data_IF_519029615708
#
_entry.id   IF_519029615708
#
_cell.length_a   1.000
_cell.length_b   1.000
_cell.length_c   1.000
_cell.angle_alpha   90.00
_cell.angle_beta   90.00
_cell.angle_gamma   90.00
#
_symmetry.space_group_name_H-M   'P 1'
#
loop_
_entity.id
_entity.type
_entity.pdbx_description
1 polymer ?
#
# COMPACT_ATOMS: atom_id res chain seq x y z
N UNK A 1 9.28 -1.87 21.43
CA UNK A 1 8.55 -3.09 21.88
C UNK A 1 7.39 -3.63 21.38
N UNK A 2 7.69 -2.98 19.98
CA UNK A 2 6.80 -3.59 18.63
C UNK A 2 7.29 -4.02 17.60
N UNK A 3 8.63 -4.15 17.49
CA UNK A 3 9.42 -4.98 16.14
C UNK A 3 9.16 -6.61 16.06
N UNK A 4 8.92 -6.89 17.27
CA UNK A 4 8.07 -8.97 17.46
C UNK A 4 6.89 -9.13 17.20
N UNK A 5 6.32 -8.34 17.05
CA UNK A 5 4.92 -8.90 16.89
C UNK A 5 4.68 -9.05 15.41
N UNK A 6 5.50 -8.22 13.83
CA UNK A 6 5.58 -8.83 12.76
C UNK A 6 6.29 -9.38 12.02
N UNK A 7 7.44 -10.69 13.01
CA UNK A 7 7.86 -11.36 12.54
C UNK A 7 7.60 -12.96 12.08
N UNK A 8 6.57 -12.72 13.41
CA UNK A 8 5.53 -14.18 13.88
C UNK A 8 4.86 -14.50 12.55
N UNK A 9 3.87 -13.68 12.09
CA UNK A 9 3.08 -13.67 11.40
C UNK A 9 3.25 -14.23 9.74
N UNK A 10 4.89 -13.61 9.27
CA UNK A 10 4.97 -13.86 8.45
C UNK A 10 5.86 -15.87 8.22
N UNK A 11 6.01 -16.21 9.19
CA UNK A 11 6.48 -17.68 9.16
C UNK A 11 5.02 -18.70 9.25
N UNK A 12 4.46 -18.46 9.67
CA UNK A 12 3.37 -19.12 9.83
C UNK A 12 2.65 -19.23 8.30
N UNK A 13 2.32 -18.28 7.70
CA UNK A 13 1.76 -18.01 5.75
C UNK A 13 2.89 -18.93 5.10
N UNK A 14 4.27 -18.62 5.60
CA UNK A 14 5.05 -19.36 4.41
C UNK A 14 4.62 -20.56 4.62
N UNK A 15 4.29 -21.26 5.63
CA UNK A 15 4.34 -22.49 6.29
C UNK A 15 3.26 -23.09 5.60
N UNK A 16 1.98 -22.03 5.85
CA UNK A 16 0.83 -22.69 4.75
C UNK A 16 0.40 -22.85 3.23
N UNK A 17 1.06 -21.88 3.28
CA UNK A 17 1.70 -21.93 1.20
C UNK A 17 2.55 -22.60 0.84
N UNK A 18 3.75 -23.32 1.80
CA UNK A 18 4.29 -24.72 1.50
C UNK A 18 3.54 -25.95 1.47
N UNK A 19 2.43 -26.14 2.53
CA UNK A 19 1.45 -27.07 2.89
C UNK A 19 0.67 -27.02 1.57
N UNK A 20 0.44 -26.20 1.32
CA UNK A 20 -0.91 -26.12 -0.39
C UNK A 20 0.26 -26.43 -1.87
N UNK A 21 1.33 -25.91 -1.74
CA UNK A 21 1.73 -26.03 -2.95
C UNK A 21 2.29 -27.87 -2.91
N UNK A 22 2.68 -28.29 -2.08
CA UNK A 22 2.87 -29.62 -1.88
C UNK A 22 1.47 -30.78 -2.40
N UNK A 23 0.52 -29.94 -2.46
CA UNK A 23 -1.19 -30.69 -2.47
C UNK A 23 -1.45 -30.82 -4.08
N UNK A 24 -0.53 -29.10 -4.78
CA UNK A 24 -1.55 -29.31 -6.19
C UNK A 24 -0.23 -29.42 -6.72
N UNK A 25 -0.57 -29.70 -8.09
CA UNK A 25 0.62 -29.80 -9.28
C UNK A 25 1.26 -28.33 -9.83
N UNK A 26 1.27 -27.42 -8.65
CA UNK A 26 2.04 -26.28 -8.82
C UNK A 26 2.84 -26.16 -7.84
N UNK A 27 4.54 -26.23 -9.26
CA UNK A 27 5.72 -25.24 -8.40
C UNK A 27 5.66 -24.36 -8.39
N UNK A 28 5.06 -23.91 -7.05
CA UNK A 28 5.16 -22.00 -7.35
C UNK A 28 5.82 -21.97 -6.18
N UNK A 29 7.09 -21.14 -6.29
CA UNK A 29 7.94 -20.75 -5.62
C UNK A 29 7.89 -19.58 -4.63
N UNK A 30 7.44 -19.52 -3.13
CA UNK A 30 7.27 -19.01 -2.37
C UNK A 30 7.61 -17.94 -2.37
N UNK A 31 8.81 -17.44 -2.86
CA UNK A 31 9.32 -15.89 -3.15
C UNK A 31 8.46 -15.25 -4.20
N UNK A 32 8.18 -15.79 -5.38
CA UNK A 32 7.76 -15.95 -6.06
C UNK A 32 5.69 -15.53 -5.83
N UNK A 33 5.79 -15.75 -5.19
CA UNK A 33 4.17 -15.72 -4.51
C UNK A 33 4.42 -14.47 -3.43
N UNK A 34 5.20 -14.12 -2.62
CA UNK A 34 5.53 -12.94 -1.77
C UNK A 34 5.97 -12.11 -2.95
N UNK A 35 6.04 -12.10 -3.63
CA UNK A 35 6.37 -10.70 -4.67
C UNK A 35 4.99 -10.41 -4.96
N UNK A 36 4.54 -10.96 -5.36
CA UNK A 36 3.16 -10.55 -6.46
C UNK A 36 2.16 -10.26 -5.39
N UNK A 37 2.07 -10.98 -3.83
CA UNK A 37 1.26 -9.97 -3.37
C UNK A 37 1.72 -8.87 -2.87
N UNK A 38 2.78 -8.65 -2.47
CA UNK A 38 3.66 -7.74 -2.46
C UNK A 38 3.12 -6.40 -3.57
N UNK A 39 3.33 -6.71 -4.57
CA UNK A 39 3.21 -5.86 -6.17
C UNK A 39 1.37 -5.85 -6.41
N UNK A 40 0.78 -6.72 -6.08
CA UNK A 40 -0.66 -6.27 -5.83
C UNK A 40 -1.11 -5.24 -4.38
N UNK A 41 0.00 -5.44 -3.74
CA UNK A 41 -0.89 -4.70 -2.17
C UNK A 41 -0.42 -3.48 -2.45
N UNK A 42 0.89 -3.15 -3.36
CA UNK A 42 1.43 -1.91 -4.00
C UNK A 42 0.20 -1.02 -5.04
N UNK A 43 -0.02 -1.85 -5.88
CA UNK A 43 -0.59 -1.61 -6.72
C UNK A 43 -2.50 -1.26 -6.30
N UNK A 44 -2.84 -1.67 -5.47
CA UNK A 44 -3.79 -1.09 -4.61
C UNK A 44 -4.17 0.32 -3.63
N UNK A 45 -2.64 0.36 -3.33
CA UNK A 45 -2.53 1.53 -2.50
C UNK A 45 -2.40 2.32 -3.68
N UNK A 46 -1.61 2.46 -4.36
CA UNK A 46 -1.52 3.76 -5.96
C UNK A 46 -2.94 3.46 -6.17
N UNK A 47 -3.33 2.79 -7.04
CA UNK A 47 -4.58 2.65 -7.21
C UNK A 47 -5.95 3.92 -6.35
N UNK A 48 -5.80 3.49 -5.31
CA UNK A 48 -6.64 3.74 -4.25
C UNK A 48 -6.78 5.27 -4.04
N UNK A 49 -5.28 5.76 -4.14
CA UNK A 49 -4.63 7.25 -3.94
C UNK A 49 -5.61 8.10 -5.10
N UNK A 50 -5.39 7.65 -6.02
CA UNK A 50 -5.91 8.37 -7.05
C UNK A 50 -7.34 8.11 -7.45
N UNK A 51 -7.98 7.56 -6.26
CA UNK A 51 -9.37 6.54 -6.88
C UNK A 51 -10.09 6.50 -8.04
N UNK A 52 -9.06 5.29 -8.81
CA UNK A 52 -8.94 5.09 -10.18
C UNK A 52 -10.48 4.42 -10.71
N UNK A 53 -10.77 4.68 -11.56
CA UNK A 53 -11.98 4.34 -12.45
C UNK A 53 -11.93 2.53 -12.67
N UNK A 54 -12.73 1.86 -13.04
CA UNK A 54 -12.40 0.65 -13.93
C UNK A 54 -11.73 0.63 -14.87
N UNK A 55 -12.22 1.84 -15.96
CA UNK A 55 -11.49 1.59 -17.33
C UNK A 55 -10.01 2.47 -17.09
N UNK A 56 -9.71 3.23 -15.97
CA UNK A 56 -8.45 3.67 -15.72
C UNK A 56 -7.84 2.62 -15.16
N UNK A 57 -8.30 1.69 -14.52
CA UNK A 57 -6.91 0.72 -13.41
C UNK A 57 -6.87 -0.31 -14.69
N UNK A 58 -8.28 -0.75 -15.74
CA UNK A 58 -7.99 -1.36 -16.81
C UNK A 58 -6.32 -1.22 -17.75
N UNK A 59 -6.49 -0.12 -17.75
CA UNK A 59 -5.38 0.95 -18.69
C UNK A 59 -3.81 0.95 -18.04
N UNK A 60 -4.09 0.48 -16.59
CA UNK A 60 -2.91 0.76 -15.86
C UNK A 60 -1.96 -0.62 -15.85
N UNK A 61 -3.06 -1.31 -15.93
CA UNK A 61 -2.40 -3.17 -15.62
C UNK A 61 -2.35 -3.79 -17.23
N UNK A 62 -2.79 -2.99 -18.17
CA UNK A 62 -2.94 -3.68 -19.46
C UNK A 62 -1.53 -3.55 -20.16
N UNK A 63 -0.23 -3.06 -19.52
CA UNK A 63 0.74 -2.90 -19.92
C UNK A 63 1.47 -4.53 -19.06
N UNK A 64 0.77 -5.07 -18.55
CA UNK A 64 1.51 -6.09 -17.68
C UNK A 64 1.26 -7.19 -18.13
N UNK A 65 0.55 -7.38 -19.48
CA UNK A 65 0.22 -8.55 -20.17
C UNK A 65 -0.47 -9.92 -19.35
N UNK A 66 -1.33 -9.32 -18.65
CA UNK A 66 -2.17 -10.33 -17.98
C UNK A 66 -3.36 -11.21 -18.89
N UNK A 67 -4.09 -12.04 -18.52
CA UNK A 67 -4.69 -12.55 -19.54
C UNK A 67 -6.30 -11.57 -18.68
N UNK A 68 -7.24 -10.96 -19.45
CA UNK A 68 -8.66 -10.33 -19.02
C UNK A 68 -9.63 -10.55 -17.95
N UNK A 69 -9.67 -12.39 -17.64
CA UNK A 69 -10.03 -12.84 -16.60
C UNK A 69 -9.48 -12.74 -15.15
N UNK A 70 -7.77 -12.15 -15.41
CA UNK A 70 -7.43 -12.07 -14.08
C UNK A 70 -7.63 -10.46 -13.38
N UNK A 71 -7.52 -9.46 -14.73
CA UNK A 71 -7.58 -8.55 -14.36
C UNK A 71 -8.94 -8.20 -13.67
N UNK A 72 -10.38 -8.91 -14.46
CA UNK A 72 -11.87 -8.35 -13.49
C UNK A 72 -11.54 -9.15 -12.19
N UNK A 73 -10.55 -10.31 -11.72
CA UNK A 73 -11.37 -10.81 -10.45
C UNK A 73 -9.96 -9.58 -9.39
N UNK A 74 -8.92 -9.42 -9.98
CA UNK A 74 -7.83 -8.31 -9.43
C UNK A 74 -8.73 -7.02 -8.99
N UNK A 75 -9.58 -6.78 -10.12
CA UNK A 75 -9.88 -5.27 -10.04
C UNK A 75 -11.53 -5.81 -9.13
N UNK A 76 -11.92 -6.50 -9.07
CA UNK A 76 -13.24 -6.96 -8.32
C UNK A 76 -12.38 -7.11 -6.41
N UNK A 77 -11.70 -7.86 -5.97
CA UNK A 77 -10.54 -7.73 -5.49
C UNK A 77 -10.16 -6.42 -4.42
N UNK A 78 -9.81 -5.10 -5.75
CA UNK A 78 -9.51 -3.81 -5.23
C UNK A 78 -11.13 -3.33 -4.84
N UNK A 79 -11.82 -3.57 -5.22
CA UNK A 79 -13.08 -3.08 -4.83
C UNK A 79 -13.46 -2.90 -3.25
N UNK A 80 -13.34 -4.85 -3.15
CA UNK A 80 -13.51 -5.12 -1.76
C UNK A 80 -13.03 -4.61 -0.39
N UNK A 81 -11.49 -3.94 -1.20
CA UNK A 81 -10.09 -3.64 -0.52
C UNK A 81 -10.32 -2.10 -0.07
N UNK A 82 -11.14 -1.05 -0.92
CA UNK A 82 -11.51 -0.12 -1.10
C UNK A 82 -11.63 0.55 0.35
N UNK A 83 -12.48 0.04 1.21
CA UNK A 83 -12.80 1.00 2.40
C UNK A 83 -11.92 0.60 3.60
N UNK A 84 -10.73 -0.40 3.54
CA UNK A 84 -9.11 -0.47 4.09
C UNK A 84 -8.50 0.19 3.36
N UNK A 85 -8.25 0.63 2.81
CA UNK A 85 -7.19 1.13 1.38
C UNK A 85 -7.62 2.57 2.24
N UNK A 86 -8.82 3.26 1.67
CA UNK A 86 -9.33 4.57 2.44
C UNK A 86 -9.29 5.04 3.52
N UNK A 87 -9.33 4.15 4.71
CA UNK A 87 -9.31 4.44 5.72
C UNK A 87 -7.24 4.18 5.93
N UNK A 88 -6.79 2.88 5.50
CA UNK A 88 -5.20 3.33 5.61
C UNK A 88 -4.73 4.74 5.29
N UNK A 89 -5.07 5.66 3.64
CA UNK A 89 -4.60 6.80 3.59
C UNK A 89 -5.42 7.55 4.18
N UNK A 90 -6.24 7.62 4.97
CA UNK A 90 -6.65 8.89 5.57
C UNK A 90 -5.71 8.75 6.53
N UNK A 91 -5.26 8.01 7.50
CA UNK A 91 -4.77 8.16 9.00
C UNK A 91 -3.28 8.71 8.34
N UNK A 92 -2.60 8.21 7.34
CA UNK A 92 -1.64 9.00 6.53
C UNK A 92 -1.81 10.50 6.10
N UNK A 93 -2.42 10.85 5.59
CA UNK A 93 -2.98 12.22 5.49
C UNK A 93 -3.52 12.83 6.22
N UNK A 94 -3.87 12.82 7.38
CA UNK A 94 -3.70 13.77 8.64
C UNK A 94 -2.38 13.88 9.10
N UNK A 95 -1.15 12.75 9.05
CA UNK A 95 -0.04 13.14 9.88
C UNK A 95 0.35 14.08 9.10
N UNK A 96 0.76 13.60 7.60
CA UNK A 96 0.51 14.74 6.61
C UNK A 96 0.42 16.04 6.90
N UNK A 97 -0.78 16.63 7.05
CA UNK A 97 -1.38 17.88 6.72
C UNK A 97 -1.01 18.28 7.99
N UNK A 98 -0.30 17.93 9.19
CA UNK A 98 0.28 18.15 10.92
C UNK A 98 1.51 18.99 10.29
N UNK A 99 2.57 18.38 8.86
CA UNK A 99 3.80 19.13 8.51
C UNK A 99 4.07 20.06 7.86
N UNK A 100 2.76 20.20 6.85
CA UNK A 100 2.30 21.45 5.56
C UNK A 100 1.81 22.77 6.16
N UNK A 101 2.10 22.87 7.63
CA UNK A 101 1.47 24.05 7.91
C UNK A 101 2.58 23.90 9.14
N UNK A 102 4.05 24.78 8.93
CA UNK A 102 5.73 24.82 9.70
C UNK A 102 5.81 25.97 8.71
N UNK A 103 5.17 27.12 8.48
CA UNK A 103 5.38 28.22 7.76
C UNK A 103 5.44 28.86 8.38
N UNK A 104 4.25 29.03 9.31
CA UNK A 104 4.33 30.08 10.60
C UNK A 104 5.16 29.81 11.63
N UNK A 105 5.98 28.54 11.53
CA UNK A 105 6.88 28.55 12.72
C UNK A 105 8.69 29.23 12.48
N UNK A 106 8.74 29.61 11.26
CA UNK A 106 9.41 29.95 10.31
C UNK A 106 9.48 31.79 10.59
N UNK A 107 8.23 31.98 10.56
CA UNK A 107 7.67 33.33 10.28
C UNK A 107 7.62 33.71 11.96
N UNK A 108 7.37 32.80 12.93
CA UNK A 108 7.48 33.48 14.35
C UNK A 108 9.02 33.57 14.86
N UNK A 109 9.85 32.30 14.16
CA UNK A 109 11.08 32.30 14.46
C UNK A 109 11.55 33.40 14.29
N UNK A 110 11.76 33.71 13.09
CA UNK A 110 12.16 35.27 11.84
C UNK A 110 12.11 36.28 13.13
N UNK A 111 11.02 36.83 13.18
CA UNK A 111 9.92 37.86 14.17
C UNK A 111 10.56 37.72 15.38
N UNK A 112 11.27 36.40 16.10
CA UNK A 112 11.48 36.82 17.81
C UNK A 112 13.13 36.85 17.63
N UNK A 113 13.78 36.49 16.16
CA UNK A 113 15.32 36.98 16.16
C UNK A 113 15.58 38.01 15.76
N UNK A 114 14.40 38.80 15.13
CA UNK A 114 14.44 40.32 14.41
C UNK A 114 14.26 41.06 15.80
N UNK A 115 12.94 41.00 16.85
CA UNK A 115 13.38 41.59 17.93
C UNK A 115 14.00 41.40 18.81
N UNK A 116 14.70 40.65 19.12
CA UNK A 116 15.95 40.75 20.03
C UNK A 116 17.20 40.88 19.02
N UNK A 117 17.26 41.88 17.70
CA UNK A 117 18.50 42.12 17.59
C UNK A 117 17.91 44.10 17.49
N UNK A 118 16.60 43.98 17.66
CA UNK A 118 16.02 45.60 17.91
C UNK A 118 16.20 45.94 19.76
#
# INVERSE_FOLDING_TARGET
MTDLIISDCHKNDLKFLQGKSQNSNLQIDVKQVQSIVEGLAHLFVEAGKFKLTKTAFEEVILNLGLPDNVIEIIYNEYLLQTKVIDFGLSTIEIQHLQYKNIDWRFDIQVSIVMNKLM
#
